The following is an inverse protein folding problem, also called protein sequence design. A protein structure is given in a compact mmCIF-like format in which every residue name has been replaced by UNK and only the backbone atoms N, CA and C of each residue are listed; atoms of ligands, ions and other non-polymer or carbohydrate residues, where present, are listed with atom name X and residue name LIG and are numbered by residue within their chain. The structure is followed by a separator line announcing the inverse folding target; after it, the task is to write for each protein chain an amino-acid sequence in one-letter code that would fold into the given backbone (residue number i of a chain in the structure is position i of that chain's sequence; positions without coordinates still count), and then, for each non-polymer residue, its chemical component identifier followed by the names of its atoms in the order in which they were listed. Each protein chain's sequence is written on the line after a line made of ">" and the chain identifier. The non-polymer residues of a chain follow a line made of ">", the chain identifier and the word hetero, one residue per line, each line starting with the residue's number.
data_IF_004078852017
#
_entry.id   IF_004078852017
#
_cell.length_a   1.000
_cell.length_b   1.000
_cell.length_c   1.000
_cell.angle_alpha   90.00
_cell.angle_beta   90.00
_cell.angle_gamma   90.00
#
_symmetry.space_group_name_H-M   'P 1'
#
loop_
_entity.id
_entity.type
_entity.pdbx_description
1 polymer ?
#
# COMPACT_ATOMS: atom_id res chain seq x y z
N UNK A 1 -27.24 5.12 7.29
CA UNK A 1 -25.87 5.21 7.11
C UNK A 1 -24.83 3.88 6.34
N UNK A 2 -24.45 3.87 5.37
CA UNK A 2 -24.35 1.48 4.97
C UNK A 2 -23.15 1.87 4.83
N UNK A 3 -22.30 0.96 5.78
CA UNK A 3 -20.86 0.67 5.47
C UNK A 3 -20.39 -0.17 4.15
N UNK A 4 -19.75 -0.88 3.52
CA UNK A 4 -19.15 -1.46 2.55
C UNK A 4 -18.33 -2.62 3.65
N UNK A 5 -18.56 -3.72 3.57
CA UNK A 5 -17.14 -4.47 4.27
C UNK A 5 -17.12 -5.92 2.54
N UNK A 6 -15.84 -6.25 2.61
CA UNK A 6 -15.78 -7.26 1.83
C UNK A 6 -16.18 -8.54 2.42
N UNK A 7 -16.38 -9.78 1.12
CA UNK A 7 -16.78 -10.85 2.02
C UNK A 7 -15.37 -11.25 2.23
N UNK A 8 -14.17 -11.54 1.87
CA UNK A 8 -12.98 -11.36 1.84
C UNK A 8 -12.22 -10.46 2.13
N UNK A 9 -11.42 -10.45 2.75
CA UNK A 9 -10.66 -9.44 3.53
C UNK A 9 -9.75 -8.29 2.40
N UNK A 10 -9.58 -7.23 2.56
CA UNK A 10 -8.39 -7.18 1.60
C UNK A 10 -7.15 -7.71 2.15
N UNK A 11 -6.19 -8.26 1.27
CA UNK A 11 -4.99 -8.61 1.13
C UNK A 11 -3.98 -7.24 2.07
N UNK A 12 -3.34 -8.08 3.33
CA UNK A 12 -1.90 -6.90 3.94
C UNK A 12 -0.78 -7.16 3.54
N UNK A 13 0.45 -6.75 4.28
CA UNK A 13 1.36 -7.09 4.65
C UNK A 13 1.61 -7.94 5.69
N UNK A 14 0.82 -8.20 6.60
CA UNK A 14 0.29 -9.36 7.58
C UNK A 14 0.12 -10.54 7.60
N UNK A 15 -0.55 -10.85 5.90
CA UNK A 15 -1.23 -12.12 5.84
C UNK A 15 0.41 -12.80 6.01
N UNK A 16 -0.02 -14.46 6.17
CA UNK A 16 0.47 -15.12 6.34
C UNK A 16 1.59 -15.40 5.78
N UNK A 17 2.91 -15.67 5.73
CA UNK A 17 3.69 -15.69 4.81
C UNK A 17 4.41 -14.85 3.67
N UNK A 18 3.06 -13.84 3.57
CA UNK A 18 3.82 -13.05 2.63
C UNK A 18 5.14 -11.95 3.17
N UNK A 19 5.36 -11.74 3.96
CA UNK A 19 7.16 -11.54 4.54
C UNK A 19 7.96 -12.26 3.62
N UNK A 20 7.95 -13.83 3.82
CA UNK A 20 8.49 -14.51 3.64
C UNK A 20 8.93 -14.65 2.11
N UNK A 21 7.51 -14.63 1.59
CA UNK A 21 7.56 -14.56 -0.20
C UNK A 21 8.24 -13.15 -0.70
N UNK A 22 8.02 -12.25 -0.03
CA UNK A 22 8.80 -11.12 -0.64
C UNK A 22 10.30 -10.95 -0.15
N UNK A 23 10.51 -11.32 0.62
CA UNK A 23 12.09 -11.16 1.03
C UNK A 23 12.35 -12.18 0.17
N UNK A 24 12.00 -13.13 0.10
CA UNK A 24 12.45 -14.65 -0.85
C UNK A 24 12.71 -14.13 -2.27
N UNK A 25 12.13 -13.18 -3.10
CA UNK A 25 11.78 -12.70 -4.49
C UNK A 25 13.19 -11.50 -4.35
N UNK A 26 12.65 -10.49 -3.15
CA UNK A 26 13.80 -9.61 -2.88
C UNK A 26 15.30 -10.31 -2.99
N UNK A 27 15.48 -11.28 -2.17
CA UNK A 27 16.42 -11.52 -2.18
C UNK A 27 17.47 -12.16 -3.35
N UNK A 28 16.59 -13.04 -4.09
CA UNK A 28 16.89 -13.57 -5.36
C UNK A 28 17.02 -12.23 -6.50
N UNK A 29 16.98 -10.66 -6.36
CA UNK A 29 17.02 -10.17 -7.13
C UNK A 29 17.69 -9.03 -6.91
N UNK A 30 18.60 -8.94 -5.43
CA UNK A 30 19.34 -7.79 -4.64
C UNK A 30 19.90 -8.94 -4.13
N UNK A 31 20.40 -9.30 -3.81
CA UNK A 31 20.97 -10.39 -2.83
C UNK A 31 21.26 -11.85 -3.02
N UNK A 32 21.72 -12.15 -4.89
CA UNK A 32 21.79 -13.24 -5.36
C UNK A 32 22.68 -14.45 -4.72
N UNK A 33 23.74 -13.61 -4.29
CA UNK A 33 25.02 -14.95 -3.59
C UNK A 33 23.92 -15.31 -2.25
N UNK A 34 23.00 -14.80 -1.73
CA UNK A 34 22.38 -15.33 -0.33
C UNK A 34 21.21 -15.93 -0.79
N UNK A 35 20.72 -16.41 -2.25
CA UNK A 35 19.41 -16.90 -2.52
C UNK A 35 19.17 -18.63 -2.64
N UNK A 36 18.69 -18.62 -2.01
CA UNK A 36 18.26 -20.97 -1.96
C UNK A 36 16.87 -20.70 -2.46
N UNK A 37 16.13 -21.72 -3.42
CA UNK A 37 15.50 -21.76 -4.25
C UNK A 37 14.13 -22.73 -3.14
N UNK A 38 14.58 -23.32 -2.23
CA UNK A 38 13.98 -24.17 -1.27
C UNK A 38 13.33 -23.02 0.08
N UNK A 39 13.93 -21.99 0.10
CA UNK A 39 14.40 -21.21 1.50
C UNK A 39 12.36 -20.40 1.94
N UNK A 40 12.11 -20.09 0.79
CA UNK A 40 10.17 -20.14 0.93
C UNK A 40 9.25 -21.10 1.30
N UNK A 41 10.01 -22.19 1.81
CA UNK A 41 8.81 -23.29 1.87
C UNK A 41 9.73 -24.28 3.25
N UNK A 42 11.16 -23.98 3.76
CA UNK A 42 12.39 -24.63 4.30
C UNK A 42 12.99 -23.56 5.17
N UNK A 43 12.97 -23.70 6.34
CA UNK A 43 13.64 -22.70 7.03
C UNK A 43 15.05 -23.12 7.19
N UNK A 44 15.18 -24.04 7.35
CA UNK A 44 16.79 -24.57 7.60
C UNK A 44 18.01 -24.06 6.16
N UNK A 45 17.12 -23.04 5.33
CA UNK A 45 17.51 -23.05 3.77
C UNK A 45 17.69 -21.24 4.04
N UNK A 46 17.14 -20.89 5.17
CA UNK A 46 16.94 -18.76 5.64
C UNK A 46 18.21 -18.72 6.16
N UNK A 47 19.54 -18.21 5.88
CA UNK A 47 20.54 -17.41 5.79
C UNK A 47 20.12 -16.47 6.89
N UNK A 48 20.95 -15.97 7.38
CA UNK A 48 20.47 -14.93 8.29
C UNK A 48 20.56 -13.18 7.48
N UNK A 49 20.72 -13.68 6.30
CA UNK A 49 19.94 -12.25 4.84
C UNK A 49 18.47 -12.26 5.22
N UNK A 50 17.89 -13.47 4.70
CA UNK A 50 16.49 -14.28 5.05
C UNK A 50 16.20 -13.57 6.51
N UNK A 51 16.68 -14.27 7.42
CA UNK A 51 16.57 -14.05 9.07
C UNK A 51 16.22 -12.36 9.13
N UNK A 52 16.81 -11.96 8.43
CA UNK A 52 16.95 -10.17 8.72
C UNK A 52 15.93 -9.69 8.32
N UNK A 53 16.17 -9.65 7.29
CA UNK A 53 14.93 -9.05 5.96
C UNK A 53 13.69 -9.29 6.89
N UNK A 54 13.19 -10.59 7.09
CA UNK A 54 12.10 -11.21 7.32
C UNK A 54 11.37 -10.43 9.17
N UNK A 55 12.36 -10.39 10.11
CA UNK A 55 12.60 -10.21 10.99
C UNK A 55 12.15 -8.93 11.56
N UNK A 56 12.56 -7.88 10.37
CA UNK A 56 12.69 -6.70 10.07
C UNK A 56 11.69 -6.22 9.18
N UNK A 57 10.68 -7.37 8.71
CA UNK A 57 10.04 -6.70 7.50
C UNK A 57 8.93 -5.44 7.59
N UNK A 58 8.41 -5.44 9.32
CA UNK A 58 7.83 -4.21 9.77
C UNK A 58 8.22 -3.02 9.40
N UNK A 59 9.30 -2.92 9.17
CA UNK A 59 10.52 -1.56 8.85
C UNK A 59 10.69 -1.37 7.08
N UNK A 60 9.93 -2.25 6.47
CA UNK A 60 10.37 -1.61 4.98
C UNK A 60 9.73 -0.87 4.58
N UNK A 61 8.87 0.23 5.20
CA UNK A 61 8.53 1.62 4.28
C UNK A 61 9.02 2.90 5.22
N UNK A 62 10.78 2.22 5.94
CA UNK A 62 11.52 2.87 6.63
C UNK A 62 12.67 2.39 6.36
N UNK A 63 13.42 3.00 5.46
CA UNK A 63 14.34 2.21 5.20
C UNK A 63 16.09 2.98 5.86
N UNK A 64 15.76 3.72 6.52
CA UNK A 64 16.75 4.74 7.44
C UNK A 64 17.28 3.90 8.82
N UNK A 65 15.65 3.50 9.25
CA UNK A 65 15.63 3.15 10.33
C UNK A 65 16.11 1.18 10.17
N UNK A 66 15.61 0.60 8.91
CA UNK A 66 15.83 -0.48 8.75
C UNK A 66 17.26 -0.78 8.69
N UNK A 67 18.08 0.16 8.10
CA UNK A 67 19.58 0.14 7.98
C UNK A 67 20.22 -0.01 8.92
N UNK A 68 20.10 0.91 10.40
CA UNK A 68 20.61 1.05 10.90
C UNK A 68 19.91 0.10 12.03
N UNK A 69 19.29 -0.82 11.92
CA UNK A 69 18.88 -2.24 12.72
C UNK A 69 19.65 -3.55 11.74
N UNK A 70 19.57 -3.75 10.83
CA UNK A 70 20.61 -4.06 10.46
C UNK A 70 22.32 -4.43 10.65
N UNK A 71 22.64 -3.08 10.85
CA UNK A 71 23.68 -2.71 11.24
C UNK A 71 24.07 -3.21 12.78
N UNK A 72 23.25 -2.55 13.45
CA UNK A 72 23.54 -3.00 15.09
C UNK A 72 23.14 -4.32 15.24
N UNK A 73 22.34 -4.75 15.28
CA UNK A 73 21.58 -5.88 15.47
C UNK A 73 22.01 -7.48 14.80
N UNK A 74 22.35 -7.20 13.33
CA UNK A 74 22.64 -8.46 12.42
C UNK A 74 23.93 -8.04 11.87
N UNK A 75 24.91 -7.20 12.59
CA UNK A 75 26.12 -6.98 12.55
C UNK A 75 26.13 -6.72 10.55
N UNK A 76 25.23 -6.25 10.06
CA UNK A 76 25.84 -5.61 8.47
C UNK A 76 26.84 -4.54 8.42
N UNK A 77 28.18 -5.07 7.58
CA UNK A 77 28.51 -4.14 7.29
C UNK A 77 27.92 -2.75 6.37
N UNK A 78 27.62 -1.83 6.58
CA UNK A 78 27.56 -0.49 5.58
C UNK A 78 28.47 -0.25 4.22
N UNK A 79 27.52 -1.36 3.25
CA UNK A 79 28.17 -0.77 1.98
C UNK A 79 27.18 0.47 1.19
N UNK A 80 27.55 0.86 0.01
CA UNK A 80 26.85 1.79 -1.15
C UNK A 80 25.23 0.73 -1.29
N UNK A 81 26.23 -0.56 -1.67
CA UNK A 81 25.19 -1.37 -2.50
C UNK A 81 24.47 -1.99 -1.44
N UNK A 82 24.11 -2.31 -0.41
CA UNK A 82 23.53 -2.22 1.03
C UNK A 82 22.33 -1.39 0.91
N UNK A 83 22.60 0.43 1.27
CA UNK A 83 22.09 0.97 0.86
C UNK A 83 20.68 0.94 -0.02
N UNK A 84 21.44 1.21 -1.48
CA UNK A 84 20.84 1.43 -2.14
C UNK A 84 19.51 -0.03 -3.06
N UNK A 85 20.00 -1.15 -2.21
CA UNK A 85 18.69 -2.12 -2.23
C UNK A 85 17.74 -1.91 -1.01
N UNK A 86 18.36 -1.35 0.36
CA UNK A 86 17.25 -1.21 1.39
C UNK A 86 16.49 -0.36 0.82
N UNK A 87 17.09 1.17 0.14
CA UNK A 87 16.42 2.01 -0.47
C UNK A 87 15.13 1.60 -1.85
N UNK A 88 15.56 0.41 -2.33
CA UNK A 88 14.18 -0.50 -2.99
C UNK A 88 13.73 -1.52 -2.22
N UNK A 89 13.44 -1.47 -1.17
CA UNK A 89 12.82 -2.53 -0.32
C UNK A 89 11.42 -2.36 -0.25
N UNK A 90 11.06 -1.10 -0.14
CA UNK A 90 9.79 -0.27 0.46
C UNK A 90 9.03 -0.66 -0.81
N UNK A 91 9.93 0.36 -1.46
CA UNK A 91 8.98 0.18 -3.13
C UNK A 91 8.68 -1.54 -3.82
N UNK A 92 9.55 -2.12 -3.63
CA UNK A 92 9.13 -3.80 -3.89
C UNK A 92 7.67 -4.08 -3.28
N UNK A 93 8.12 -4.20 -1.41
CA UNK A 93 7.10 -4.85 -0.93
C UNK A 93 5.41 -3.75 -1.19
N UNK A 94 5.46 -2.74 -1.68
CA UNK A 94 4.46 -2.05 -1.86
C UNK A 94 3.99 -2.43 -3.43
N UNK A 95 4.92 -2.68 -4.33
CA UNK A 95 4.48 -3.42 -5.53
C UNK A 95 3.61 -4.74 -4.64
N UNK A 96 4.32 -5.70 -4.62
CA UNK A 96 3.89 -7.19 -4.38
C UNK A 96 2.56 -7.01 -3.56
N UNK A 97 2.31 -5.80 -2.90
CA UNK A 97 1.33 -5.79 -2.08
C UNK A 97 -0.05 -5.43 -3.17
N UNK A 98 0.22 -4.37 -4.03
CA UNK A 98 -0.53 -4.22 -4.89
C UNK A 98 -0.83 -5.53 -5.90
N UNK A 99 0.43 -6.05 -6.76
CA UNK A 99 -0.34 -7.44 -7.17
C UNK A 99 -1.52 -8.31 -6.14
N UNK A 100 -1.26 -8.27 -4.90
CA UNK A 100 -1.99 -9.68 -4.28
C UNK A 100 -3.61 -8.90 -4.41
N UNK A 101 -3.28 -7.47 -4.28
CA UNK A 101 -4.50 -7.00 -3.98
C UNK A 101 -5.60 -6.43 -5.40
N UNK A 102 -4.68 -6.52 -6.66
CA UNK A 102 -5.02 -6.54 -7.66
C UNK A 102 -5.97 -7.93 -8.12
N UNK A 103 -5.18 -9.10 -7.41
CA UNK A 103 -5.35 -10.70 -7.56
C UNK A 103 -6.86 -10.86 -6.62
N UNK A 104 -7.04 -10.12 -5.69
CA UNK A 104 -8.14 -10.47 -5.01
C UNK A 104 -9.37 -9.49 -5.30
N UNK A 105 -8.79 -8.41 -5.97
CA UNK A 105 -10.25 -7.64 -6.58
C UNK A 105 -10.96 -8.46 -8.07
N UNK A 106 -10.18 -9.51 -8.63
CA UNK A 106 -10.19 -10.37 -9.81
C UNK A 106 -11.13 -11.45 -8.69
N UNK A 107 -10.35 -12.64 -8.13
CA UNK A 107 -11.14 -13.85 -7.37
C UNK A 107 -11.79 -13.52 -6.40
N UNK A 108 -12.05 -12.57 -6.01
CA UNK A 108 -13.61 -12.13 -5.58
C UNK A 108 -14.77 -11.29 -6.23
N UNK A 109 -14.44 -10.86 -7.47
CA UNK A 109 -15.42 -9.93 -8.63
C UNK A 109 -15.85 -8.93 -7.42
N UNK A 110 -14.62 -7.90 -7.00
CA UNK A 110 -14.88 -7.29 -6.07
C UNK A 110 -15.37 -5.74 -7.36
N UNK A 111 -16.41 -4.82 -6.93
CA UNK A 111 -17.10 -3.80 -7.47
C UNK A 111 -16.84 -2.71 -6.42
N UNK A 112 -17.12 -1.49 -7.48
CA UNK A 112 -17.40 -0.35 -6.25
C UNK A 112 -18.51 -0.53 -5.22
N UNK A 113 -18.67 -0.24 -4.50
CA UNK A 113 -19.94 -0.57 -3.56
C UNK A 113 -20.90 0.53 -3.55
N UNK A 114 -20.72 1.82 -4.40
CA UNK A 114 -21.59 3.32 -4.45
C UNK A 114 -21.09 3.57 -5.67
N UNK A 115 -22.12 4.72 -6.25
CA UNK A 115 -21.38 5.33 -7.26
C UNK A 115 -21.28 6.40 -7.76
N UNK A 116 -20.01 6.62 -8.41
CA UNK A 116 -19.72 7.92 -8.26
C UNK A 116 -21.00 9.11 -8.41
N UNK A 117 -20.41 10.39 -7.70
CA UNK A 117 -21.41 11.18 -7.06
C UNK A 117 -22.19 10.80 -6.09
N UNK A 118 -21.94 9.37 -5.06
CA UNK A 118 -22.70 9.59 -3.86
C UNK A 118 -21.64 10.49 -3.11
N UNK A 119 -22.58 10.86 -2.42
CA UNK A 119 -22.02 11.69 -0.75
C UNK A 119 -21.24 10.54 0.32
N UNK A 120 -20.28 10.14 0.63
CA UNK A 120 -19.47 9.27 1.57
C UNK A 120 -18.94 9.86 2.90
N UNK A 121 -18.42 9.65 3.92
CA UNK A 121 -18.02 10.14 4.98
C UNK A 121 -16.54 8.83 5.55
N UNK A 122 -15.49 9.67 5.51
CA UNK A 122 -14.17 8.81 5.17
C UNK A 122 -14.28 8.50 6.70
N UNK A 123 -13.70 7.67 6.92
CA UNK A 123 -13.45 6.34 8.05
C UNK A 123 -12.13 6.50 9.00
N UNK A 124 -11.10 7.22 8.04
CA UNK A 124 -9.95 7.44 8.33
C UNK A 124 -9.65 8.80 9.01
N UNK A 125 -8.82 8.62 10.35
CA UNK A 125 -8.47 9.29 10.94
C UNK A 125 -7.52 11.03 10.45
N UNK A 126 -6.71 9.84 9.27
CA UNK A 126 -5.83 10.71 8.59
C UNK A 126 -6.52 11.70 7.85
N UNK A 127 -7.73 11.99 7.27
CA UNK A 127 -8.35 13.17 6.57
C UNK A 127 -8.93 13.81 7.47
N UNK A 128 -8.30 15.12 6.93
CA UNK A 128 -8.72 16.60 7.75
C UNK A 128 -10.44 16.91 7.64
N UNK A 129 -10.74 16.32 6.49
CA UNK A 129 -12.36 16.35 6.47
C UNK A 129 -12.68 14.75 6.29
N UNK A 130 -14.09 14.86 6.89
CA UNK A 130 -14.41 13.73 7.38
C UNK A 130 -15.82 13.29 5.75
N UNK A 131 -16.28 14.35 5.33
CA UNK A 131 -16.75 14.31 4.37
C UNK A 131 -16.45 14.36 2.75
N UNK A 132 -17.03 13.66 1.65
CA UNK A 132 -16.59 13.76 0.52
C UNK A 132 -17.95 13.42 -0.52
N UNK A 133 -17.66 13.59 -1.57
CA UNK A 133 -18.14 13.01 -2.96
C UNK A 133 -17.14 12.27 -3.55
N UNK A 134 -17.86 11.04 -3.93
CA UNK A 134 -16.98 10.16 -4.97
C UNK A 134 -16.62 10.53 -6.61
N UNK A 135 -15.48 11.06 -5.92
CA UNK A 135 -15.55 11.94 -8.12
C UNK A 135 -15.13 10.77 -9.24
N UNK A 136 -14.47 9.75 -8.80
CA UNK A 136 -14.22 8.59 -9.77
C UNK A 136 -13.57 7.38 -8.85
N UNK A 137 -13.83 6.12 -9.64
CA UNK A 137 -13.02 5.15 -9.66
C UNK A 137 -11.38 5.37 -9.86
N UNK A 138 -10.57 5.11 -8.94
CA UNK A 138 -9.39 5.50 -8.64
C UNK A 138 -8.46 4.07 -9.25
N UNK A 139 -7.75 4.31 -10.83
CA UNK A 139 -7.40 3.34 -11.76
C UNK A 139 -6.14 2.91 -11.78
N UNK A 140 -5.71 3.90 -10.53
CA UNK A 140 -3.87 3.42 -10.24
C UNK A 140 -3.66 2.58 -9.35
N UNK A 141 -4.68 2.53 -8.26
CA UNK A 141 -4.76 1.39 -7.13
C UNK A 141 -6.08 0.61 -6.86
N UNK A 142 -5.77 -0.77 -6.76
CA UNK A 142 -7.23 -1.91 -6.99
C UNK A 142 -8.62 -1.14 -6.10
N UNK A 143 -9.40 -1.48 -6.27
CA UNK A 143 -10.48 -1.51 -5.03
C UNK A 143 -10.22 -0.17 -4.21
N UNK A 144 -10.35 1.07 -5.07
CA UNK A 144 -9.92 2.27 -4.41
C UNK A 144 -11.16 3.58 -5.29
N UNK A 145 -11.49 4.25 -4.83
CA UNK A 145 -12.50 6.09 -4.69
C UNK A 145 -11.11 6.81 -4.76
N UNK A 146 -11.28 8.06 -5.22
CA UNK A 146 -10.97 9.35 -5.38
C UNK A 146 -12.13 10.19 -4.85
N UNK A 147 -12.01 10.61 -3.43
CA UNK A 147 -13.14 11.39 -3.02
C UNK A 147 -12.53 12.32 -3.12
N UNK A 148 -13.57 13.45 -3.18
CA UNK A 148 -13.53 14.99 -3.53
C UNK A 148 -14.17 15.55 -2.39
N UNK A 149 -13.46 16.76 -1.33
CA UNK A 149 -14.41 17.34 -0.72
C UNK A 149 -15.13 18.54 -0.73
N UNK A 150 -15.83 19.18 0.28
CA UNK A 150 -16.11 20.49 -0.79
C UNK A 150 -15.22 21.34 -0.79
N UNK A 151 -14.27 21.92 0.05
CA UNK A 151 -13.14 22.65 -0.12
C UNK A 151 -12.31 22.44 -1.28
N UNK A 152 -11.81 21.39 -1.71
CA UNK A 152 -11.26 20.84 -2.77
C UNK A 152 -12.30 20.58 -4.55
N UNK A 153 -13.39 21.25 -3.93
CA UNK A 153 -14.67 21.31 -5.53
C UNK A 153 -14.81 22.81 -5.53
N UNK A 154 -15.22 23.28 -4.30
CA UNK A 154 -14.91 24.82 -4.18
C UNK A 154 -13.79 25.45 -5.03
N UNK A 155 -12.31 24.80 -4.50
CA UNK A 155 -11.21 25.04 -4.61
C UNK A 155 -11.23 25.17 -6.54
N UNK A 156 -11.92 23.79 -7.21
CA UNK A 156 -11.90 23.63 -8.04
C UNK A 156 -12.63 24.72 -9.13
N UNK A 157 -13.72 24.96 -8.78
CA UNK A 157 -14.63 25.29 -9.37
C UNK A 157 -13.93 26.98 -9.61
N UNK A 158 -13.43 27.60 -8.39
CA UNK A 158 -12.82 28.83 -8.51
C UNK A 158 -11.87 28.81 -9.37
N UNK A 159 -10.56 28.25 -9.15
CA UNK A 159 -9.99 27.91 -10.62
C UNK A 159 -10.00 27.86 -12.10
N UNK A 160 -11.12 26.65 -11.97
CA UNK A 160 -12.12 26.83 -14.01
C UNK A 160 -12.52 28.15 -13.60
N UNK A 161 -13.35 29.08 -13.01
CA UNK A 161 -13.78 30.41 -13.37
C UNK A 161 -13.01 31.71 -13.77
N UNK A 162 -11.68 31.38 -13.27
CA UNK A 162 -10.02 32.41 -13.17
C UNK A 162 -9.44 31.79 -14.48
N UNK A 163 -10.46 30.85 -15.19
CA UNK A 163 -9.19 30.15 -16.60
C UNK A 163 -8.25 29.85 -16.03
N UNK A 164 -7.40 29.15 -14.70
CA UNK A 164 -7.00 28.20 -15.04
C UNK A 164 -7.15 26.61 -14.90
N UNK A 165 -5.81 25.62 -14.92
CA UNK A 165 -5.86 24.48 -15.22
C UNK A 165 -5.56 23.53 -14.05
N UNK A 166 -4.79 24.70 -12.48
CA UNK A 166 -4.62 24.60 -11.55
C UNK A 166 -5.85 23.35 -10.52
N UNK A 167 -5.47 22.20 -10.10
CA UNK A 167 -6.58 21.50 -9.22
C UNK A 167 -6.15 20.56 -8.02
N UNK A 168 -7.09 20.67 -7.11
CA UNK A 168 -6.55 20.25 -5.95
C UNK A 168 -7.31 18.26 -5.96
N UNK A 169 -6.50 17.78 -6.18
CA UNK A 169 -6.75 16.17 -6.24
C UNK A 169 -7.82 15.62 -4.99
N UNK A 170 -8.27 14.63 -5.17
CA UNK A 170 -9.23 14.18 -4.15
C UNK A 170 -8.26 13.02 -3.38
N UNK A 171 -9.01 12.41 -2.05
CA UNK A 171 -8.51 11.54 -1.13
C UNK A 171 -8.27 10.41 -2.29
N UNK A 172 -7.35 9.34 -2.22
CA UNK A 172 -7.72 7.95 -3.07
C UNK A 172 -8.00 7.42 -1.08
N UNK A 173 -9.25 6.79 -1.51
CA UNK A 173 -9.64 5.61 -0.20
C UNK A 173 -10.01 4.86 -0.85
N UNK A 174 -9.83 3.21 0.07
CA UNK A 174 -10.40 2.14 -0.16
C UNK A 174 -11.82 2.08 -0.12
N UNK A 175 -12.32 1.04 -0.86
CA UNK A 175 -13.81 0.60 -0.82
C UNK A 175 -14.55 0.95 0.66
N UNK A 176 -13.97 0.09 1.50
CA UNK A 176 -14.41 -0.13 2.86
C UNK A 176 -13.99 0.91 3.63
N UNK A 177 -12.97 1.98 3.38
CA UNK A 177 -12.83 3.25 4.29
C UNK A 177 -13.76 4.26 4.36
N UNK A 178 -15.16 3.96 3.34
CA UNK A 178 -15.92 4.75 3.22
C UNK A 178 -17.43 4.46 3.75
N UNK A 179 -18.47 5.38 3.87
CA UNK A 179 -19.73 5.09 4.27
C UNK A 179 -20.85 6.14 4.05
N UNK A 180 -22.05 5.59 3.36
CA UNK A 180 -22.50 6.30 2.66
C UNK A 180 -23.11 6.75 3.31
N UNK A 181 -23.81 8.08 3.14
CA UNK A 181 -24.77 9.09 4.11
C UNK A 181 -25.72 9.00 2.51
N UNK A 182 -26.83 8.62 3.32
CA UNK A 182 -28.19 8.90 2.68
C UNK A 182 -28.67 10.21 3.40
N UNK A 183 -29.76 10.66 2.16
CA UNK A 183 -30.71 11.75 2.58
C UNK A 183 -31.60 11.53 3.03
#
# INVERSE_FOLDING_TARGET
>A
MKKYTPLVPRPTYFDKGFDVQTVHEFIQKYYPDFYHEDAVWAEEFRNGVYEALIEEFYLYDDPEVMINTLIRDYSWEFTHELWDNIQNFDGFVRQKLKEKEQQWVKDNNIEPPFPVGAKVRLLSRIYSETMGVINKIYEYEPARYCVLTAKQEEYNKQMEQQGKTERQGGYVVKFEDVELVEE
#
